data_IF_428191567892
#
_entry.id   IF_428191567892
#
_cell.length_a   1.000
_cell.length_b   1.000
_cell.length_c   1.000
_cell.angle_alpha   90.00
_cell.angle_beta   90.00
_cell.angle_gamma   90.00
#
_symmetry.space_group_name_H-M   'P 1'
#
loop_
_entity.id
_entity.type
_entity.pdbx_description
1 polymer ?
#
# COMPACT_ATOMS: atom_id res chain seq x y z
N UNK A 1 -10.46 -9.99 -26.72
CA UNK A 1 -10.44 -8.41 -27.07
C UNK A 1 -11.04 -7.63 -25.55
N UNK A 2 -12.37 -8.15 -25.26
CA UNK A 2 -12.81 -7.89 -24.18
C UNK A 2 -12.53 -7.56 -22.78
N UNK A 3 -11.64 -8.66 -22.22
CA UNK A 3 -10.32 -8.96 -21.50
C UNK A 3 -9.53 -7.81 -21.23
N UNK A 4 -9.04 -7.41 -22.16
CA UNK A 4 -7.81 -6.48 -22.48
C UNK A 4 -8.01 -4.52 -22.15
N UNK A 5 -9.63 -4.29 -22.71
CA UNK A 5 -10.31 -3.28 -22.61
C UNK A 5 -10.84 -3.50 -21.27
N UNK A 6 -10.86 -3.98 -20.40
CA UNK A 6 -11.29 -4.22 -18.86
C UNK A 6 -9.98 -3.96 -18.06
N UNK A 7 -8.71 -4.01 -18.90
CA UNK A 7 -7.91 -3.94 -17.94
C UNK A 7 -6.95 -2.51 -18.18
N UNK A 8 -7.16 -2.00 -19.05
CA UNK A 8 -7.08 -0.94 -19.76
C UNK A 8 -7.87 0.16 -19.02
N UNK A 9 -8.92 0.13 -19.00
CA UNK A 9 -10.64 1.14 -18.24
C UNK A 9 -9.67 0.84 -16.81
N UNK A 10 -9.36 -0.35 -15.92
CA UNK A 10 -9.31 0.13 -14.50
C UNK A 10 -7.92 0.39 -14.54
N UNK A 11 -6.89 0.47 -15.26
CA UNK A 11 -5.69 1.19 -15.27
C UNK A 11 -5.76 2.50 -14.99
N UNK A 12 -6.57 3.40 -16.23
CA UNK A 12 -7.06 4.86 -16.46
C UNK A 12 -7.83 5.15 -15.26
N UNK A 13 -9.01 4.35 -14.79
CA UNK A 13 -9.63 4.47 -13.55
C UNK A 13 -8.45 5.12 -12.21
N UNK A 14 -7.92 4.15 -11.94
CA UNK A 14 -6.04 4.48 -11.01
C UNK A 14 -6.14 5.30 -11.29
N UNK A 15 -5.47 5.74 -12.35
CA UNK A 15 -4.65 6.80 -12.52
C UNK A 15 -5.13 8.31 -12.27
N UNK A 16 -6.31 8.03 -13.17
CA UNK A 16 -7.37 9.13 -12.45
C UNK A 16 -7.79 10.21 -11.55
N UNK A 17 -7.94 8.37 -10.95
CA UNK A 17 -8.07 8.36 -9.50
C UNK A 17 -6.78 9.27 -8.48
N UNK A 18 -5.93 8.61 -8.75
CA UNK A 18 -4.57 9.39 -8.49
C UNK A 18 -3.75 10.79 -9.15
N UNK A 19 -4.69 11.07 -10.48
CA UNK A 19 -3.78 12.66 -11.03
C UNK A 19 -5.01 13.35 -10.08
N UNK A 20 -6.31 13.16 -9.94
CA UNK A 20 -7.14 13.86 -9.06
C UNK A 20 -7.04 14.34 -7.72
N UNK A 21 -6.27 12.91 -7.02
CA UNK A 21 -6.06 12.66 -5.14
C UNK A 21 -4.80 13.96 -5.27
N UNK A 22 -3.93 13.67 -6.43
CA UNK A 22 -2.99 14.79 -6.08
C UNK A 22 -3.13 16.33 -6.32
N UNK A 23 -4.30 16.63 -7.08
CA UNK A 23 -5.02 17.84 -7.60
C UNK A 23 -5.44 18.39 -6.36
N UNK A 24 -6.00 17.93 -5.97
CA UNK A 24 -6.62 17.78 -4.23
C UNK A 24 -5.67 18.08 -3.38
N UNK A 25 -4.92 17.39 -3.23
CA UNK A 25 -3.61 17.61 -2.81
C UNK A 25 -2.81 19.01 -2.94
N UNK A 26 -2.52 19.17 -4.06
CA UNK A 26 -1.65 20.76 -4.59
C UNK A 26 -2.96 21.99 -3.87
N UNK A 27 -3.79 21.84 -4.23
CA UNK A 27 -5.17 22.72 -3.64
C UNK A 27 -5.16 22.98 -2.24
N UNK A 28 -4.97 21.98 -1.35
CA UNK A 28 -5.11 21.99 -0.10
C UNK A 28 -3.49 22.74 0.41
N UNK A 29 -2.12 22.36 -0.41
CA UNK A 29 -1.10 22.59 0.22
C UNK A 29 -1.72 24.26 -0.31
N UNK A 30 -2.19 24.96 -1.34
CA UNK A 30 -2.02 26.60 -1.42
C UNK A 30 -2.81 27.10 -0.84
N UNK A 31 -3.79 26.70 -0.44
CA UNK A 31 -4.55 27.08 0.43
C UNK A 31 -4.32 26.87 1.99
N UNK A 32 -3.37 26.37 2.33
CA UNK A 32 -2.97 26.08 3.65
C UNK A 32 -1.36 26.08 3.61
N UNK A 33 -0.57 26.84 2.98
CA UNK A 33 0.63 27.32 3.19
C UNK A 33 0.77 27.93 4.59
N UNK A 34 0.07 28.82 4.95
CA UNK A 34 -0.06 28.46 6.15
C UNK A 34 1.19 27.84 7.44
N UNK A 35 2.04 28.32 8.24
CA UNK A 35 2.90 27.35 9.11
C UNK A 35 1.72 27.35 10.35
N UNK A 36 1.68 25.59 10.60
CA UNK A 36 0.80 25.33 11.74
C UNK A 36 2.16 24.98 12.37
N UNK A 37 1.74 24.65 13.89
CA UNK A 37 2.45 24.02 15.32
C UNK A 37 1.45 23.09 15.23
N UNK A 38 1.94 21.96 16.09
CA UNK A 38 1.32 21.03 16.49
C UNK A 38 1.38 20.56 18.02
N UNK A 39 0.83 20.30 18.62
CA UNK A 39 1.31 20.24 20.19
C UNK A 39 0.98 18.57 20.44
N UNK A 40 2.17 17.90 20.64
CA UNK A 40 2.34 16.72 21.17
C UNK A 40 3.14 16.30 22.13
N UNK A 41 2.01 15.61 23.32
CA UNK A 41 2.53 14.98 24.58
C UNK A 41 3.18 16.64 25.21
N UNK A 42 2.55 17.97 25.61
CA UNK A 42 3.41 18.81 25.72
C UNK A 42 4.23 19.60 25.04
N UNK A 43 4.75 18.94 23.99
CA UNK A 43 6.11 19.54 23.18
C UNK A 43 5.51 20.43 22.12
N UNK A 44 5.75 21.26 21.47
CA UNK A 44 5.34 22.16 20.38
C UNK A 44 6.38 21.30 19.02
N UNK A 45 5.82 20.74 18.22
CA UNK A 45 6.50 20.29 16.95
C UNK A 45 7.22 21.67 16.60
N UNK A 46 8.57 21.42 15.84
CA UNK A 46 8.68 23.07 14.40
C UNK A 46 7.62 23.24 14.01
N UNK A 47 7.55 24.44 13.44
CA UNK A 47 6.77 25.00 12.26
C UNK A 47 6.75 24.60 11.00
N UNK A 48 5.61 23.78 10.43
CA UNK A 48 5.60 23.01 9.10
C UNK A 48 3.86 23.86 8.58
N UNK A 49 4.10 23.34 7.56
CA UNK A 49 2.85 23.33 6.75
C UNK A 49 2.12 22.06 6.86
N UNK A 50 0.17 22.45 7.53
CA UNK A 50 -0.55 21.25 7.65
C UNK A 50 -0.22 20.42 6.79
N UNK A 51 0.30 19.88 5.57
CA UNK A 51 0.53 18.89 4.45
C UNK A 51 1.80 18.68 4.16
N UNK A 52 2.89 18.47 5.06
CA UNK A 52 4.10 17.64 5.31
C UNK A 52 3.67 16.59 6.51
N UNK A 53 2.91 17.17 7.18
CA UNK A 53 2.74 16.66 9.08
C UNK A 53 1.57 15.22 8.72
N UNK A 54 0.87 16.05 7.80
CA UNK A 54 -0.68 14.82 6.94
C UNK A 54 0.04 14.27 6.07
N UNK A 55 0.57 14.51 5.25
CA UNK A 55 1.68 13.29 4.05
C UNK A 55 2.42 12.71 5.15
N UNK A 56 3.24 12.63 5.93
CA UNK A 56 4.52 11.86 7.04
C UNK A 56 3.59 10.83 7.37
N UNK A 57 2.39 11.67 7.99
CA UNK A 57 1.45 10.43 9.30
C UNK A 57 1.11 9.56 8.69
N UNK A 58 0.60 9.75 7.07
CA UNK A 58 -0.02 9.23 6.07
C UNK A 58 0.97 8.36 5.54
N UNK A 59 2.02 8.25 4.99
CA UNK A 59 3.50 7.57 4.70
C UNK A 59 3.79 6.58 6.08
N UNK A 60 3.59 7.21 6.89
CA UNK A 60 4.54 6.57 8.30
C UNK A 60 2.78 5.20 8.67
N UNK A 61 1.81 5.93 8.73
CA UNK A 61 0.55 4.92 8.39
C UNK A 61 0.91 3.45 7.27
N UNK A 62 0.79 3.75 6.29
CA UNK A 62 1.22 3.25 4.99
C UNK A 62 2.77 1.69 5.34
N UNK A 63 3.94 2.61 5.73
CA UNK A 63 4.97 1.85 6.00
C UNK A 63 4.70 0.89 6.77
N UNK A 64 3.67 1.12 8.50
CA UNK A 64 3.38 0.11 9.10
C UNK A 64 2.50 -0.62 8.89
N UNK A 65 1.63 -0.63 8.33
CA UNK A 65 0.80 -2.09 7.72
C UNK A 65 1.90 -2.31 6.83
N UNK A 66 2.74 -2.06 5.58
CA UNK A 66 3.44 -3.01 5.02
C UNK A 66 4.05 -3.65 5.97
N UNK A 67 4.70 -3.12 6.76
CA UNK A 67 5.87 -4.13 8.00
C UNK A 67 5.05 -5.03 8.45
N UNK A 68 3.91 -4.71 9.13
CA UNK A 68 2.72 -5.72 9.50
C UNK A 68 2.07 -6.70 8.81
N UNK A 69 2.38 -6.41 7.50
CA UNK A 69 1.98 -7.60 6.36
C UNK A 69 3.23 -8.54 5.80
N UNK A 70 4.18 -8.56 6.19
CA UNK A 70 5.44 -9.78 6.13
C UNK A 70 5.56 -10.54 6.31
N UNK A 71 5.02 -10.31 7.84
CA UNK A 71 4.87 -11.87 8.67
C UNK A 71 3.65 -12.99 8.01
N UNK A 72 2.40 -12.53 7.50
CA UNK A 72 1.43 -12.67 6.80
C UNK A 72 2.31 -13.84 5.47
N UNK A 73 2.75 -13.00 4.63
CA UNK A 73 3.44 -12.81 3.43
C UNK A 73 4.47 -13.89 3.69
N UNK A 74 5.56 -14.14 4.35
CA UNK A 74 5.96 -15.24 4.93
C UNK A 74 5.64 -16.59 5.28
N UNK A 75 4.35 -16.31 6.07
CA UNK A 75 3.72 -17.54 6.46
C UNK A 75 3.11 -18.06 5.45
N UNK A 76 2.46 -17.40 4.63
CA UNK A 76 1.81 -18.25 3.28
C UNK A 76 2.82 -18.75 2.03
N UNK A 77 4.19 -17.91 2.15
CA UNK A 77 4.96 -18.30 1.18
C UNK A 77 5.77 -19.60 1.57
N UNK A 78 5.60 -19.77 2.79
CA UNK A 78 6.49 -20.87 3.41
C UNK A 78 5.45 -22.43 3.25
N UNK A 79 3.96 -21.92 3.76
CA UNK A 79 3.21 -23.12 3.21
C UNK A 79 3.09 -23.55 1.80
N UNK A 80 2.88 -22.35 0.83
CA UNK A 80 3.25 -22.87 -0.60
C UNK A 80 4.24 -23.80 -1.05
N UNK A 81 5.67 -23.55 -0.68
CA UNK A 81 6.82 -24.59 -0.51
C UNK A 81 6.45 -25.65 -0.18
N UNK A 82 5.55 -25.85 1.05
CA UNK A 82 5.23 -27.14 1.86
C UNK A 82 4.06 -28.17 0.40
N UNK A 83 3.32 -27.55 0.17
CA UNK A 83 2.64 -27.82 -0.50
C UNK A 83 2.86 -28.43 -1.95
N UNK A 84 4.14 -27.33 -2.48
CA UNK A 84 4.66 -27.61 -3.71
C UNK A 84 5.63 -28.90 -4.08
N UNK A 85 5.89 -29.02 -2.37
CA UNK A 85 6.82 -30.28 -2.40
C UNK A 85 5.99 -31.60 -2.52
N UNK A 86 4.68 -31.72 -1.75
CA UNK A 86 3.44 -32.51 -1.50
C UNK A 86 3.00 -32.89 -2.70
N UNK A 87 2.43 -31.76 -3.60
CA UNK A 87 2.19 -32.14 -4.99
C UNK A 87 3.06 -32.72 -5.99
N UNK A 88 4.74 -32.67 -5.63
CA UNK A 88 5.81 -33.07 -6.48
C UNK A 88 6.18 -34.80 -6.29
N UNK A 89 6.05 -34.87 -4.85
CA UNK A 89 5.62 -36.30 -4.10
C UNK A 89 4.65 -37.29 -4.88
N UNK A 90 3.41 -36.70 -4.77
CA UNK A 90 2.46 -37.53 -5.14
C UNK A 90 2.17 -37.47 -7.07
N UNK A 91 3.30 -36.74 -7.65
CA UNK A 91 3.02 -36.91 -8.65
C UNK A 91 4.58 -37.50 -9.32
N UNK A 92 5.34 -38.39 -8.65
CA UNK A 92 6.61 -38.72 -8.71
C UNK A 92 5.78 -40.37 -8.13
N UNK A 93 5.01 -40.61 -6.90
CA UNK A 93 4.80 -42.06 -6.61
C UNK A 93 3.53 -42.73 -7.51
N UNK A 94 4.32 -43.94 -8.30
CA UNK A 94 3.19 -44.41 -9.33
C UNK A 94 2.15 -44.56 -8.30
N UNK A 95 0.39 -44.55 -9.06
CA UNK A 95 -0.03 -44.97 -8.00
C UNK A 95 -0.11 -46.60 -8.43
N UNK A 96 0.36 -47.39 -7.16
CA UNK A 96 0.38 -48.68 -7.26
C UNK A 96 -0.83 -48.59 -6.46
N UNK A 97 -2.02 -48.72 -7.52
CA UNK A 97 -2.86 -49.80 -7.85
C UNK A 97 -3.55 -50.65 -8.19
#
# INVERSE_FOLDING_TARGET
>A
MLLGVFMLLRRLAIAGFFFLLALIVIVFVLENLDSSHVTFLGRQSPEFPLVLLLLSSFVMGGLLVLLMSLPGYMRTRSMLSGLRTEVAKLRTSPLDH
#
